data_IF_720893303844
#
_entry.id   IF_720893303844
#
_cell.length_a   1.000
_cell.length_b   1.000
_cell.length_c   1.000
_cell.angle_alpha   90.00
_cell.angle_beta   90.00
_cell.angle_gamma   90.00
#
_symmetry.space_group_name_H-M   'P 1'
#
loop_
_entity.id
_entity.type
_entity.pdbx_description
1 polymer ?
#
# COMPACT_ATOMS: atom_id res chain seq x y z
N UNK A 1 7.04 -24.85 21.44
CA UNK A 1 6.78 -25.41 19.97
C UNK A 1 6.18 -24.22 19.56
N UNK A 2 7.50 -23.48 18.43
CA UNK A 2 7.20 -22.96 17.68
C UNK A 2 6.67 -23.21 16.49
N UNK A 3 5.36 -22.68 15.97
CA UNK A 3 4.50 -22.96 15.31
C UNK A 3 5.11 -22.91 13.88
N UNK A 4 4.92 -24.18 13.15
CA UNK A 4 6.00 -24.24 12.05
C UNK A 4 5.17 -23.15 10.65
N UNK A 5 5.72 -22.00 10.28
CA UNK A 5 5.06 -21.47 9.46
C UNK A 5 4.99 -21.63 7.88
N UNK A 6 4.04 -21.89 7.52
CA UNK A 6 3.50 -22.78 6.57
C UNK A 6 3.74 -21.40 5.03
N UNK A 7 4.44 -21.84 4.59
CA UNK A 7 4.83 -20.81 3.84
C UNK A 7 4.29 -20.97 2.11
N UNK A 8 4.04 -21.69 1.98
CA UNK A 8 3.55 -22.17 0.44
C UNK A 8 2.08 -22.88 0.23
N UNK A 9 1.36 -22.54 1.09
CA UNK A 9 -0.08 -23.24 1.45
C UNK A 9 -0.94 -21.70 1.07
N UNK A 10 -1.23 -21.56 0.40
CA UNK A 10 -2.36 -20.49 -0.76
C UNK A 10 -3.32 -20.30 0.67
N UNK A 11 -3.67 -18.99 0.53
CA UNK A 11 -5.36 -18.57 1.32
C UNK A 11 -6.40 -17.85 1.10
N UNK A 12 -7.56 -17.98 0.98
CA UNK A 12 -9.02 -17.31 0.31
C UNK A 12 -9.42 -17.20 1.88
N UNK A 13 -10.00 -15.68 1.75
CA UNK A 13 -10.75 -15.12 2.69
C UNK A 13 -11.76 -14.65 1.87
N UNK A 14 -13.12 -15.02 1.93
CA UNK A 14 -14.74 -14.22 1.74
C UNK A 14 -14.80 -13.47 3.00
N UNK A 15 -15.26 -11.97 2.50
CA UNK A 15 -15.23 -10.85 3.23
C UNK A 15 -16.68 -10.49 3.51
N UNK A 16 -17.89 -10.48 4.49
CA UNK A 16 -19.26 -10.60 4.59
C UNK A 16 -19.71 -8.99 4.28
N UNK A 17 -20.33 -8.96 3.49
CA UNK A 17 -21.20 -7.56 3.40
C UNK A 17 -21.17 -6.35 4.83
N UNK A 18 -21.64 -6.94 5.69
CA UNK A 18 -21.84 -6.20 6.86
C UNK A 18 -20.89 -6.40 7.78
N UNK A 19 -19.64 -6.92 7.87
CA UNK A 19 -19.01 -7.34 8.63
C UNK A 19 -17.22 -6.49 7.97
N UNK A 20 -17.50 -6.00 6.82
CA UNK A 20 -16.38 -5.60 6.74
C UNK A 20 -15.38 -4.87 7.44
N UNK A 21 -15.67 -4.17 7.98
CA UNK A 21 -15.12 -3.10 9.39
C UNK A 21 -15.10 -3.71 10.65
N UNK A 22 -15.35 -4.38 10.99
CA UNK A 22 -15.69 -5.22 11.94
C UNK A 22 -14.44 -6.29 12.36
N UNK A 23 -13.62 -6.29 11.27
CA UNK A 23 -13.08 -7.67 11.61
C UNK A 23 -11.55 -7.67 12.61
N UNK A 24 -11.40 -6.07 12.41
CA UNK A 24 -10.08 -5.72 13.14
C UNK A 24 -10.99 -3.82 13.62
N UNK A 25 -9.98 -3.77 14.77
CA UNK A 25 -10.10 -2.52 15.36
C UNK A 25 -8.21 -1.76 15.54
N UNK A 26 -8.44 -0.73 14.35
CA UNK A 26 -6.85 0.28 14.36
C UNK A 26 -7.01 1.54 16.05
N UNK A 27 -6.35 2.19 15.68
CA UNK A 27 -5.97 3.32 16.49
C UNK A 27 -7.24 4.57 16.31
N UNK A 28 -7.62 4.39 14.84
CA UNK A 28 -8.72 5.71 14.19
C UNK A 28 -9.71 4.90 14.19
N UNK A 29 -9.70 3.52 14.87
CA UNK A 29 -11.16 2.90 14.60
C UNK A 29 -11.17 1.55 13.46
N UNK A 30 -12.16 1.07 12.78
CA UNK A 30 -11.89 -0.37 11.95
C UNK A 30 -11.25 0.28 11.09
N UNK A 31 -10.09 -1.21 10.83
CA UNK A 31 -9.36 -1.26 9.59
C UNK A 31 -9.51 -2.50 8.45
N UNK A 32 -8.84 -2.27 7.40
CA UNK A 32 -9.29 -2.87 6.27
C UNK A 32 -9.08 -4.61 6.85
N UNK A 33 -9.60 -5.46 6.43
CA UNK A 33 -9.21 -7.08 6.13
C UNK A 33 -8.12 -7.56 5.62
N UNK A 34 -7.49 -8.06 6.26
CA UNK A 34 -6.01 -8.79 5.55
C UNK A 34 -6.17 -10.41 5.63
N UNK A 35 -5.11 -10.79 4.94
CA UNK A 35 -4.21 -12.26 4.98
C UNK A 35 -3.23 -12.06 6.32
N UNK A 36 -2.85 -13.09 6.48
CA UNK A 36 -2.11 -13.48 7.78
C UNK A 36 -0.77 -12.41 8.01
N UNK A 37 -0.18 -12.09 6.23
CA UNK A 37 1.04 -10.88 6.53
C UNK A 37 0.74 -9.94 5.65
N UNK A 38 -0.53 -9.37 4.86
CA UNK A 38 -0.68 -8.18 4.54
C UNK A 38 -1.52 -7.53 3.83
N UNK A 39 -1.79 -6.67 4.06
CA UNK A 39 -2.77 -5.36 4.03
C UNK A 39 -3.28 -5.32 2.45
N UNK A 40 -4.59 -5.09 1.67
CA UNK A 40 -4.85 -4.62 0.72
C UNK A 40 -5.55 -3.60 0.76
N UNK A 41 -6.15 -2.80 -0.17
CA UNK A 41 -6.96 -1.72 0.21
C UNK A 41 -6.83 -1.41 -1.34
N UNK A 42 -7.91 -0.50 -1.75
CA UNK A 42 -8.25 0.33 -2.91
C UNK A 42 -9.39 1.23 -2.81
N UNK A 43 -8.85 2.64 -2.87
CA UNK A 43 -9.76 3.81 -3.08
C UNK A 43 -10.53 3.76 -4.36
N UNK A 44 -11.28 4.82 -4.51
CA UNK A 44 -11.67 5.26 -5.52
C UNK A 44 -12.35 6.77 -5.63
N UNK A 45 -11.81 7.36 -6.21
CA UNK A 45 -12.23 8.90 -5.55
C UNK A 45 -12.48 10.08 -6.90
N UNK A 46 -13.07 10.91 -7.21
CA UNK A 46 -13.14 11.73 -7.88
C UNK A 46 -12.00 12.99 -8.38
N UNK A 47 -11.28 12.95 -9.40
CA UNK A 47 -10.98 14.00 -9.79
C UNK A 47 -11.09 15.42 -9.71
N UNK A 48 -10.40 16.17 -8.99
CA UNK A 48 -10.96 17.52 -9.28
C UNK A 48 -10.46 17.98 -10.76
N UNK A 49 -11.19 19.14 -11.57
CA UNK A 49 -11.64 19.26 -12.75
C UNK A 49 -9.96 19.92 -12.99
N UNK A 50 -9.69 19.24 -13.98
CA UNK A 50 -8.08 19.73 -14.85
C UNK A 50 -7.49 19.28 -14.09
N UNK A 51 -7.63 18.13 -13.06
CA UNK A 51 -5.76 17.84 -11.82
C UNK A 51 -5.42 16.63 -12.65
N UNK A 52 -5.80 15.67 -13.92
CA UNK A 52 -5.53 14.89 -14.39
C UNK A 52 -3.73 14.75 -14.62
N UNK A 53 -3.78 15.59 -15.52
CA UNK A 53 -2.03 16.19 -15.80
C UNK A 53 -1.04 16.14 -14.52
N UNK A 54 -1.66 16.98 -13.35
CA UNK A 54 -0.75 16.91 -12.44
C UNK A 54 -1.16 15.12 -11.67
N UNK A 55 -1.90 14.64 -11.72
CA UNK A 55 -1.76 13.53 -11.11
C UNK A 55 -0.61 12.42 -12.19
N UNK A 56 -0.83 12.94 -13.13
CA UNK A 56 0.56 11.77 -14.19
C UNK A 56 1.69 12.57 -13.52
N UNK A 57 1.74 13.95 -13.60
CA UNK A 57 3.04 14.52 -13.03
C UNK A 57 3.77 13.63 -11.45
N UNK A 58 2.96 13.54 -10.75
CA UNK A 58 3.18 12.64 -9.46
C UNK A 58 3.65 11.14 -9.97
N UNK A 59 3.15 10.59 -10.43
CA UNK A 59 3.46 9.44 -11.22
C UNK A 59 5.08 9.46 -11.82
N UNK A 60 5.14 10.13 -12.62
CA UNK A 60 6.63 10.60 -13.38
C UNK A 60 7.53 10.75 -12.05
N UNK A 61 7.22 12.07 -11.16
CA UNK A 61 8.15 11.99 -10.06
C UNK A 61 8.54 11.21 -9.36
N UNK A 62 7.60 10.38 -8.57
CA UNK A 62 7.52 9.03 -8.05
C UNK A 62 8.67 8.03 -8.66
N UNK A 63 8.65 7.90 -9.86
CA UNK A 63 9.22 7.11 -10.83
C UNK A 63 10.99 7.54 -10.86
N UNK A 64 11.07 8.56 -11.12
CA UNK A 64 12.05 9.47 -10.65
C UNK A 64 12.83 9.51 -9.57
N UNK A 65 12.66 9.52 -8.02
CA UNK A 65 12.93 8.82 -7.10
C UNK A 65 13.06 7.72 -6.56
N UNK A 66 12.16 7.27 -7.23
CA UNK A 66 12.76 5.73 -6.92
C UNK A 66 13.74 4.86 -7.30
N UNK A 67 14.50 5.56 -8.69
CA UNK A 67 15.20 5.74 -9.54
C UNK A 67 16.34 5.79 -8.80
N UNK A 68 16.48 7.16 -8.13
CA UNK A 68 17.51 8.16 -7.69
C UNK A 68 18.02 7.21 -6.01
N UNK A 69 16.69 6.82 -5.57
CA UNK A 69 16.95 5.95 -3.94
C UNK A 69 15.91 4.55 -4.21
N UNK A 70 16.10 3.29 -4.26
CA UNK A 70 15.29 2.70 -4.32
C UNK A 70 14.73 2.20 -3.03
N UNK A 71 15.29 2.61 -1.80
CA UNK A 71 15.36 2.89 -0.37
C UNK A 71 13.51 3.62 0.01
N UNK A 72 13.26 4.68 -0.75
CA UNK A 72 12.34 5.88 -0.81
C UNK A 72 11.21 5.33 -0.02
N UNK A 73 10.55 4.42 -0.07
CA UNK A 73 9.04 3.58 0.35
C UNK A 73 9.88 2.48 0.99
N UNK A 74 10.94 2.23 1.33
CA UNK A 74 11.05 1.01 2.60
C UNK A 74 10.12 1.17 3.47
N UNK A 75 10.02 1.76 4.46
CA UNK A 75 9.25 1.59 5.64
C UNK A 75 7.59 1.70 5.24
N UNK A 76 7.38 1.98 4.11
CA UNK A 76 5.94 1.12 3.66
C UNK A 76 5.88 -0.14 3.55
N UNK A 77 6.87 -0.50 3.38
CA UNK A 77 6.85 -2.42 3.37
C UNK A 77 6.04 -2.37 2.00
N UNK A 78 5.87 -2.07 0.94
CA UNK A 78 5.13 -2.30 0.25
C UNK A 78 5.42 -3.53 -1.16
N UNK A 79 4.55 -4.68 -1.48
CA UNK A 79 3.98 -5.65 -2.43
C UNK A 79 4.48 -4.96 -3.37
N UNK A 80 3.46 -4.20 -3.50
CA UNK A 80 2.72 -3.61 -4.82
C UNK A 80 2.09 -2.34 -4.36
N UNK A 81 1.81 -1.40 -5.71
CA UNK A 81 1.40 0.24 -5.93
C UNK A 81 0.75 0.46 -7.45
N UNK A 82 -0.27 0.54 -7.28
CA UNK A 82 -1.26 0.87 -8.56
C UNK A 82 -1.90 2.32 -8.38
N UNK A 83 -1.63 2.98 -9.40
CA UNK A 83 -2.39 4.66 -9.51
C UNK A 83 -3.31 4.00 -11.27
N UNK A 84 -4.31 4.41 -11.17
CA UNK A 84 -5.31 4.42 -12.70
C UNK A 84 -5.96 5.49 -12.87
N UNK A 85 -5.68 6.36 -14.02
CA UNK A 85 -7.21 6.83 -14.07
C UNK A 85 -8.10 6.44 -15.39
N UNK A 86 -9.29 6.49 -15.16
CA UNK A 86 -10.47 5.86 -15.53
C UNK A 86 -11.83 7.15 -16.16
N UNK A 87 -12.89 6.67 -16.82
CA UNK A 87 -13.76 7.43 -16.53
C UNK A 87 -13.00 8.53 -17.44
N UNK A 88 -12.87 8.71 -18.59
CA UNK A 88 -12.50 10.11 -19.09
C UNK A 88 -11.40 10.93 -18.39
N UNK A 89 -10.74 10.16 -17.41
CA UNK A 89 -9.60 10.63 -16.36
C UNK A 89 -10.33 11.52 -15.16
N UNK A 90 -11.70 11.22 -14.96
CA UNK A 90 -12.54 11.88 -13.64
C UNK A 90 -12.46 11.38 -12.78
N UNK A 91 -11.94 9.66 -12.70
CA UNK A 91 -11.65 9.18 -11.09
C UNK A 91 -10.42 8.58 -11.42
N UNK A 92 -9.86 8.50 -10.06
CA UNK A 92 -8.89 7.79 -9.60
C UNK A 92 -8.37 6.43 -8.46
N UNK A 93 -8.54 5.86 -9.34
CA UNK A 93 -8.05 4.11 -8.35
C UNK A 93 -6.86 4.49 -7.78
N UNK A 94 -6.37 3.91 -6.63
CA UNK A 94 -5.34 3.75 -5.77
C UNK A 94 -5.33 2.66 -5.52
N UNK A 95 -4.40 1.10 -5.72
CA UNK A 95 -4.61 0.16 -5.02
C UNK A 95 -3.02 -0.40 -4.26
N UNK A 96 -2.94 -0.45 -3.00
CA UNK A 96 -1.75 -0.63 -2.64
C UNK A 96 -1.95 -2.04 -1.69
N UNK A 97 -0.68 -2.86 -2.03
CA UNK A 97 -0.55 -4.16 -1.14
C UNK A 97 0.74 -4.21 -0.35
N UNK A 98 0.64 -4.49 1.10
CA UNK A 98 1.69 -3.85 2.34
C UNK A 98 1.53 -5.07 3.17
N UNK A 99 2.86 -4.72 3.89
CA UNK A 99 2.82 -5.55 5.02
C UNK A 99 2.15 -5.23 6.82
N UNK A 100 2.95 -3.26 6.79
CA UNK A 100 1.96 -3.01 8.06
C UNK A 100 0.97 -2.73 8.38
N UNK A 101 0.67 -2.56 9.68
CA UNK A 101 -0.49 -2.07 9.99
C UNK A 101 -1.30 -1.08 9.54
N UNK A 102 -2.48 -1.21 8.99
CA UNK A 102 -3.74 0.51 8.13
C UNK A 102 -2.81 1.59 8.41
N UNK A 103 -3.35 1.64 10.36
CA UNK A 103 -2.80 3.07 10.36
C UNK A 103 -1.17 3.41 10.50
N UNK A 104 -0.46 2.43 10.47
CA UNK A 104 1.17 2.88 10.40
C UNK A 104 1.23 3.07 9.10
N UNK A 105 0.65 2.49 8.24
CA UNK A 105 0.92 2.31 6.60
C UNK A 105 0.74 4.19 6.64
N UNK A 106 -0.31 4.78 6.89
CA UNK A 106 -1.43 6.16 6.72
C UNK A 106 -0.07 6.80 7.26
N UNK A 107 0.56 6.49 8.47
CA UNK A 107 1.76 7.56 9.22
C UNK A 107 3.06 7.69 8.48
N UNK A 108 3.39 6.53 7.94
CA UNK A 108 4.38 6.58 7.78
C UNK A 108 4.42 6.95 6.16
N UNK A 109 3.41 7.07 5.45
CA UNK A 109 3.35 7.42 4.02
C UNK A 109 3.13 8.93 4.48
N UNK A 110 2.57 10.08 5.34
CA UNK A 110 2.42 11.67 5.90
C UNK A 110 3.68 11.72 6.02
N UNK A 111 4.49 10.97 6.64
CA UNK A 111 5.94 11.59 7.26
C UNK A 111 6.78 11.08 5.82
N UNK A 112 6.36 10.49 4.75
CA UNK A 112 7.72 10.73 3.56
C UNK A 112 7.20 12.11 2.65
N UNK A 113 5.78 11.99 2.75
CA UNK A 113 5.14 13.58 1.60
C UNK A 113 6.01 14.68 2.58
N UNK A 114 6.50 14.39 4.23
CA UNK A 114 6.36 15.59 4.91
C UNK A 114 7.99 15.65 4.56
N UNK A 115 8.90 14.82 4.87
CA UNK A 115 10.44 14.83 4.97
C UNK A 115 11.15 14.75 3.29
N UNK A 116 10.41 14.71 2.44
CA UNK A 116 10.26 14.71 0.53
C UNK A 116 9.85 16.28 0.18
N UNK A 117 9.52 16.98 0.69
CA UNK A 117 9.02 18.19 0.33
C UNK A 117 7.94 18.11 -0.75
N UNK A 118 7.40 16.80 -1.15
CA UNK A 118 6.18 16.34 -2.23
C UNK A 118 4.89 16.75 -1.78
N UNK A 119 4.00 17.19 -2.00
CA UNK A 119 2.98 17.43 -1.87
C UNK A 119 2.21 15.99 -2.47
N UNK A 120 1.25 15.45 -1.59
CA UNK A 120 0.51 14.23 -2.11
C UNK A 120 -0.62 13.92 -3.52
N UNK A 121 -0.27 13.27 -4.54
CA UNK A 121 -1.39 12.74 -5.20
C UNK A 121 -2.35 13.14 -5.35
N UNK A 122 -3.04 12.86 -3.83
CA UNK A 122 -4.18 12.84 -3.22
C UNK A 122 -4.87 14.44 -2.95
N UNK A 123 -3.84 15.05 -3.21
CA UNK A 123 -4.50 16.71 -3.23
C UNK A 123 -5.12 16.97 -4.98
N UNK A 124 -5.10 16.43 -4.94
CA UNK A 124 -6.04 16.15 -7.01
C UNK A 124 -7.14 15.37 -6.69
N UNK A 125 -7.61 15.12 -5.99
CA UNK A 125 -8.77 14.04 -5.34
C UNK A 125 -9.75 15.19 -4.83
N UNK A 126 -10.72 15.30 -5.40
CA UNK A 126 -12.03 16.07 -4.26
C UNK A 126 -11.93 15.62 -3.06
N UNK A 127 -12.32 16.21 -2.00
CA UNK A 127 -13.04 16.00 -0.78
C UNK A 127 -11.78 15.80 -0.09
N UNK A 128 -10.67 15.62 -0.62
CA UNK A 128 -9.13 15.38 0.17
C UNK A 128 -8.59 16.59 1.23
N UNK A 129 -8.81 16.06 2.17
CA UNK A 129 -8.36 17.17 3.18
C UNK A 129 -7.54 18.52 2.91
N UNK A 130 -7.46 19.58 3.28
CA UNK A 130 -6.48 20.49 3.28
C UNK A 130 -5.47 20.98 4.20
N UNK A 131 -5.84 20.55 5.34
CA UNK A 131 -5.05 20.26 6.53
C UNK A 131 -4.24 18.71 6.42
N UNK A 132 -4.26 18.20 5.78
CA UNK A 132 -3.78 16.59 5.44
C UNK A 132 -2.25 16.44 6.23
N UNK A 133 -1.26 17.60 6.34
CA UNK A 133 -0.03 17.75 6.99
C UNK A 133 -0.38 17.44 8.53
N UNK A 134 -1.55 18.43 8.42
CA UNK A 134 -1.27 17.92 10.67
C UNK A 134 -2.69 17.39 10.76
N UNK A 135 -3.58 16.42 9.91
CA UNK A 135 -4.56 16.33 10.57
C UNK A 135 -4.67 14.34 9.88
N UNK A 136 -4.06 13.59 10.46
CA UNK A 136 -4.28 12.34 10.18
C UNK A 136 -4.96 11.57 10.31
N UNK A 137 -5.96 12.24 11.49
CA UNK A 137 -7.50 11.35 11.34
C UNK A 137 -8.36 11.52 10.18
N UNK A 138 -8.32 13.01 9.65
CA UNK A 138 -9.22 13.56 8.72
C UNK A 138 -9.18 12.80 7.58
N UNK A 139 -7.35 12.67 7.04
CA UNK A 139 -6.59 11.17 6.34
C UNK A 139 -7.13 10.23 6.03
N UNK A 140 -7.53 9.37 7.21
CA UNK A 140 -7.61 8.17 7.48
C UNK A 140 -9.27 7.97 6.89
N UNK A 141 -9.86 9.23 7.88
CA UNK A 141 -11.10 9.34 7.16
C UNK A 141 -11.67 9.01 5.73
N UNK A 142 -11.29 9.95 5.19
CA UNK A 142 -10.72 10.03 3.74
C UNK A 142 -10.73 8.87 2.81
N UNK A 143 -9.56 7.60 3.85
CA UNK A 143 -9.54 6.62 2.54
C UNK A 143 -10.58 5.65 2.86
N UNK A 144 -11.32 5.78 3.94
CA UNK A 144 -12.23 4.81 4.29
C UNK A 144 -13.57 5.42 4.09
N UNK A 145 -13.65 6.53 3.83
CA UNK A 145 -14.95 7.04 2.81
C UNK A 145 -14.45 6.44 1.56
N UNK A 146 -14.02 6.19 0.98
CA UNK A 146 -13.57 6.21 -0.65
C UNK A 146 -12.99 4.71 -0.44
N UNK A 147 -13.15 3.90 0.23
CA UNK A 147 -12.50 2.68 0.06
C UNK A 147 -13.28 1.76 -0.34
N UNK A 148 -13.01 1.13 -1.65
CA UNK A 148 -13.90 0.13 -2.32
C UNK A 148 -13.70 -1.75 -1.52
N UNK A 149 -14.83 -1.79 -0.75
CA UNK A 149 -14.94 -2.81 -0.13
C UNK A 149 -14.38 -4.32 -0.86
N UNK A 150 -13.61 -4.90 -0.37
CA UNK A 150 -13.37 -6.29 -1.11
C UNK A 150 -14.10 -7.02 -0.78
N UNK A 151 -14.68 -8.20 -1.07
CA UNK A 151 -15.50 -9.35 -1.27
C UNK A 151 -14.60 -10.59 -0.86
N UNK A 152 -13.19 -10.82 -1.93
CA UNK A 152 -12.53 -11.90 -1.19
C UNK A 152 -11.24 -11.70 -1.62
N UNK A 153 -10.45 -11.64 -0.67
CA UNK A 153 -8.89 -11.68 -0.77
C UNK A 153 -8.38 -13.12 -0.86
N UNK A 154 -7.52 -13.01 -1.94
CA UNK A 154 -6.57 -14.01 -1.93
C UNK A 154 -5.12 -13.85 -1.87
N UNK A 155 -4.06 -14.66 -1.40
CA UNK A 155 -2.66 -14.74 -0.73
C UNK A 155 -2.12 -16.04 -1.80
N UNK A 156 -0.69 -15.71 -3.00
CA UNK A 156 -0.27 -17.01 -3.08
C UNK A 156 0.47 -17.76 -1.94
N UNK A 157 1.34 -16.66 -0.98
CA UNK A 157 1.71 -16.38 -0.11
C UNK A 157 1.89 -15.44 1.28
N UNK A 158 0.56 -16.35 1.90
CA UNK A 158 -0.38 -15.15 2.82
C UNK A 158 0.72 -15.01 3.79
N UNK A 159 1.66 -15.91 4.42
CA UNK A 159 2.61 -15.33 5.21
C UNK A 159 3.52 -14.80 5.51
N UNK A 160 4.30 -14.56 3.58
CA UNK A 160 5.03 -14.00 3.37
C UNK A 160 5.42 -12.28 3.36
N UNK A 161 6.02 -12.11 4.03
CA UNK A 161 6.28 -10.27 4.05
C UNK A 161 7.33 -9.68 2.71
N UNK A 162 7.30 -9.02 2.66
CA UNK A 162 8.35 -8.04 1.54
C UNK A 162 9.64 -8.06 2.53
N UNK A 163 9.58 -8.05 3.54
CA UNK A 163 10.80 -8.15 4.17
C UNK A 163 11.44 -9.84 4.12
N UNK A 164 10.65 -10.54 4.34
CA UNK A 164 11.49 -11.81 3.60
C UNK A 164 11.84 -12.07 2.53
N UNK A 165 10.89 -11.87 1.30
CA UNK A 165 11.06 -11.70 0.04
C UNK A 165 12.92 -11.35 -0.37
N UNK A 166 12.91 -10.22 0.02
CA UNK A 166 14.30 -9.51 0.05
C UNK A 166 15.64 -10.30 0.83
N UNK A 167 15.09 -10.56 2.21
CA UNK A 167 16.08 -11.82 2.29
C UNK A 167 16.30 -13.12 2.08
N UNK A 168 15.27 -13.23 1.24
CA UNK A 168 15.10 -14.44 0.60
C UNK A 168 16.14 -14.27 -1.16
N UNK A 169 15.45 -13.39 -1.56
CA UNK A 169 16.44 -12.71 -2.86
C UNK A 169 18.25 -12.51 -2.49
N UNK A 170 18.56 -12.26 -1.55
CA UNK A 170 19.89 -11.53 -0.83
C UNK A 170 20.76 -13.35 -0.98
N UNK A 171 20.01 -14.08 -0.04
CA UNK A 171 20.43 -15.72 0.13
C UNK A 171 20.74 -16.59 -0.81
N UNK A 172 19.08 -16.16 -1.96
CA UNK A 172 19.70 -17.11 -3.55
C UNK A 172 20.54 -16.52 -4.03
N UNK A 173 21.12 -14.97 -4.43
CA UNK A 173 22.47 -14.13 -5.04
C UNK A 173 23.56 -14.50 -4.19
N UNK A 174 23.85 -15.05 -2.89
CA UNK A 174 25.23 -15.36 -2.45
C UNK A 174 25.58 -16.42 -2.24
N UNK A 175 24.50 -17.58 -2.90
CA UNK A 175 24.19 -18.81 -3.24
C UNK A 175 25.06 -18.80 -4.19
N UNK A 176 24.41 -18.65 -5.28
CA UNK A 176 24.47 -18.68 -6.62
C UNK A 176 26.10 -18.03 -6.85
N UNK A 177 26.59 -16.69 -6.37
CA UNK A 177 28.02 -16.19 -6.56
C UNK A 177 28.82 -17.54 -5.72
N UNK A 178 28.53 -18.10 -4.45
CA UNK A 178 29.60 -19.17 -4.19
C UNK A 178 29.60 -20.33 -5.07
N UNK A 179 28.40 -20.39 -6.02
CA UNK A 179 28.88 -21.71 -6.81
C UNK A 179 29.54 -21.17 -8.09
N UNK A 180 29.65 -20.01 -8.53
CA UNK A 180 30.11 -19.64 -9.57
C UNK A 180 31.75 -19.77 -9.26
N UNK A 181 32.23 -19.64 -7.92
CA UNK A 181 33.38 -19.81 -7.35
C UNK A 181 33.64 -20.45 -7.53
N UNK A 182 33.14 -21.87 -7.32
CA UNK A 182 33.32 -23.41 -7.26
C UNK A 182 33.62 -23.63 -8.69
N UNK A 183 33.39 -23.82 -9.49
CA UNK A 183 33.89 -24.11 -10.95
C UNK A 183 34.88 -23.17 -11.23
#
# INVERSE_FOLDING_TARGET
MTEQKDWETPQAMAIPKEGYFKLEQGRYGPVFPKTPANYGFTIIANVKPGRAEAIRGYAKALEEKVAADPSILATLQLHYLRWQLFDDETRFIYQGIFDTEFDAYIEDALAIFLSSGVSTVFENLEGFPEDWLTNAPAVIKYFRDHQVPSFLEYGEYPYVSAAEVKKALHVKQALSEMLDQMQ
#
